data_IF_294000624978
#
_entry.id   IF_294000624978
#
_cell.length_a   1.000
_cell.length_b   1.000
_cell.length_c   1.000
_cell.angle_alpha   90.00
_cell.angle_beta   90.00
_cell.angle_gamma   90.00
#
_symmetry.space_group_name_H-M   'P 1'
#
loop_
_entity.id
_entity.type
_entity.pdbx_description
1 polymer ?
#
# COMPACT_ATOMS: atom_id res chain seq x y z
N UNK A 1 20.76 -29.67 9.57
CA UNK A 1 21.81 -28.28 9.36
C UNK A 1 22.62 -28.08 10.75
N UNK A 2 23.19 -27.50 10.47
CA UNK A 2 24.37 -27.01 11.56
C UNK A 2 25.39 -25.55 11.07
N UNK A 3 24.89 -24.86 12.12
CA UNK A 3 25.84 -23.68 12.28
C UNK A 3 26.31 -23.53 13.30
N UNK A 4 27.88 -22.55 12.64
CA UNK A 4 29.21 -22.27 13.57
C UNK A 4 29.00 -20.91 13.86
N UNK A 5 29.20 -20.60 15.12
CA UNK A 5 30.14 -19.38 15.36
C UNK A 5 29.29 -17.96 14.94
N UNK A 6 28.04 -18.26 14.93
CA UNK A 6 26.58 -16.97 14.57
C UNK A 6 27.04 -15.77 15.96
N UNK A 7 27.23 -14.63 15.16
CA UNK A 7 27.30 -13.62 16.36
C UNK A 7 26.06 -13.30 16.80
N UNK A 8 26.29 -12.75 18.46
CA UNK A 8 24.90 -12.21 18.90
C UNK A 8 24.88 -11.04 18.34
N UNK A 9 23.35 -11.03 17.93
CA UNK A 9 22.78 -9.58 17.62
C UNK A 9 22.56 -8.94 18.72
N UNK A 10 22.89 -7.72 18.32
CA UNK A 10 22.34 -6.30 19.33
C UNK A 10 21.51 -5.28 18.83
N UNK A 11 20.51 -4.98 19.81
CA UNK A 11 19.58 -3.93 18.96
C UNK A 11 20.70 -2.74 18.89
N UNK A 12 20.01 -2.01 17.88
CA UNK A 12 20.83 -0.65 17.72
C UNK A 12 19.98 0.51 17.15
N UNK A 13 19.81 2.00 17.56
CA UNK A 13 18.78 2.58 17.06
C UNK A 13 18.94 3.05 15.93
N UNK A 14 17.60 3.59 15.45
CA UNK A 14 17.65 3.28 13.94
C UNK A 14 17.06 2.49 12.96
N UNK A 15 16.94 0.89 13.68
CA UNK A 15 17.32 -0.30 12.90
C UNK A 15 15.26 -0.78 12.77
N UNK A 16 14.93 -0.27 11.87
CA UNK A 16 13.30 -0.37 10.97
C UNK A 16 12.58 -1.91 11.95
N UNK A 17 13.30 -2.77 11.34
CA UNK A 17 13.02 -4.75 11.97
C UNK A 17 14.15 -4.82 12.18
N UNK A 18 14.87 -5.64 13.46
CA UNK A 18 16.13 -6.59 13.62
C UNK A 18 15.88 -7.72 12.92
N UNK A 19 14.72 -8.38 13.00
CA UNK A 19 14.71 -9.93 12.18
C UNK A 19 14.49 -9.46 11.17
N UNK A 20 15.63 -8.47 10.30
CA UNK A 20 16.16 -8.36 8.94
C UNK A 20 17.38 -8.98 8.57
N UNK A 21 18.07 -8.37 10.14
CA UNK A 21 19.48 -8.87 10.27
C UNK A 21 20.09 -10.04 10.98
N UNK A 22 18.63 -10.42 11.60
CA UNK A 22 18.87 -11.74 12.44
C UNK A 22 18.86 -13.27 11.13
N UNK A 23 19.93 -13.84 11.62
CA UNK A 23 20.27 -15.51 10.75
C UNK A 23 19.18 -16.33 11.11
N UNK A 24 18.26 -16.27 9.78
CA UNK A 24 17.14 -17.50 10.09
C UNK A 24 17.82 -18.63 8.76
N UNK A 25 16.89 -19.56 8.97
CA UNK A 25 16.41 -20.26 7.88
C UNK A 25 15.17 -21.02 7.94
N UNK A 26 14.99 -20.56 6.89
CA UNK A 26 13.12 -20.41 6.40
C UNK A 26 13.26 -22.20 5.50
N UNK A 27 12.27 -23.11 5.64
CA UNK A 27 12.04 -23.97 4.56
C UNK A 27 10.68 -24.13 3.85
N UNK A 28 11.63 -23.85 2.38
CA UNK A 28 9.87 -23.68 1.89
C UNK A 28 9.59 -24.95 0.83
N UNK A 29 8.45 -25.43 0.43
CA UNK A 29 8.33 -26.67 -0.18
C UNK A 29 8.30 -26.41 -1.48
N UNK A 30 9.55 -27.09 -2.23
CA UNK A 30 9.66 -26.91 -3.48
C UNK A 30 9.19 -27.70 -4.75
N UNK A 31 8.61 -28.70 -4.18
CA UNK A 31 7.55 -29.81 -4.94
C UNK A 31 7.56 -31.30 -4.49
N UNK A 32 5.61 -31.55 -4.37
CA UNK A 32 5.37 -32.52 -4.13
C UNK A 32 5.49 -33.55 -5.46
N UNK A 33 5.48 -34.96 -5.05
CA UNK A 33 4.50 -35.96 -5.76
C UNK A 33 4.60 -36.81 -5.15
N UNK A 34 3.21 -37.64 -5.25
CA UNK A 34 2.61 -37.97 -4.98
C UNK A 34 2.77 -39.91 -5.75
N UNK A 35 2.34 -41.09 -5.47
CA UNK A 35 2.04 -42.01 -6.08
C UNK A 35 0.83 -41.56 -7.33
N UNK A 36 1.18 -41.71 -8.47
CA UNK A 36 -0.37 -42.02 -9.20
C UNK A 36 -0.58 -40.09 -9.29
N UNK A 37 0.19 -39.27 -9.00
CA UNK A 37 -0.15 -37.91 -9.22
C UNK A 37 0.85 -37.15 -9.98
N UNK A 38 0.57 -36.40 -11.03
CA UNK A 38 1.52 -35.47 -11.51
C UNK A 38 2.47 -34.65 -10.14
N UNK A 39 3.77 -33.94 -10.80
CA UNK A 39 4.44 -33.36 -10.08
C UNK A 39 4.04 -32.16 -9.74
N UNK A 40 3.55 -31.48 -8.49
CA UNK A 40 3.24 -30.00 -8.44
C UNK A 40 4.42 -29.69 -7.90
N UNK A 41 4.81 -28.69 -8.67
CA UNK A 41 5.67 -27.72 -8.58
C UNK A 41 5.55 -26.38 -7.70
N UNK A 42 6.37 -25.86 -6.30
CA UNK A 42 5.84 -24.77 -6.05
C UNK A 42 7.21 -23.75 -5.92
N UNK A 43 8.14 -24.27 -6.47
CA UNK A 43 9.24 -23.67 -6.89
C UNK A 43 8.99 -22.14 -7.26
N UNK A 44 9.21 -21.47 -7.05
CA UNK A 44 8.79 -20.17 -7.49
C UNK A 44 9.27 -18.89 -8.25
N UNK A 45 9.25 -18.79 -9.43
CA UNK A 45 9.33 -17.38 -9.91
C UNK A 45 8.51 -16.29 -9.67
N UNK A 46 9.13 -14.92 -9.40
CA UNK A 46 8.68 -14.09 -9.59
C UNK A 46 6.78 -13.61 -9.99
N UNK A 47 7.17 -14.53 -11.27
CA UNK A 47 6.16 -14.65 -12.14
C UNK A 47 4.68 -15.22 -11.85
N UNK A 48 5.83 -16.51 -11.23
CA UNK A 48 4.72 -17.63 -10.75
C UNK A 48 3.72 -17.22 -9.60
N UNK A 49 4.64 -16.66 -8.80
CA UNK A 49 3.95 -16.18 -7.57
C UNK A 49 2.52 -15.27 -8.03
N UNK A 50 3.53 -14.51 -8.95
CA UNK A 50 2.16 -13.05 -9.14
C UNK A 50 0.81 -13.65 -10.40
N UNK A 51 1.66 -14.77 -11.08
CA UNK A 51 0.15 -15.21 -11.26
C UNK A 51 -0.56 -16.40 -10.58
N UNK A 52 -0.23 -17.14 -9.46
CA UNK A 52 -0.85 -17.88 -8.48
C UNK A 52 -1.74 -16.77 -8.14
N UNK A 53 -1.11 -15.52 -7.17
CA UNK A 53 -2.42 -14.99 -6.38
C UNK A 53 -2.87 -14.26 -7.30
N UNK A 54 -2.52 -13.84 -8.86
CA UNK A 54 -3.46 -13.26 -9.59
C UNK A 54 -4.98 -14.54 -9.91
N UNK A 55 -4.80 -15.45 -9.55
CA UNK A 55 -5.79 -16.31 -10.36
C UNK A 55 -6.59 -16.88 -8.81
N UNK A 56 -6.00 -16.07 -8.16
CA UNK A 56 -7.07 -16.93 -6.66
C UNK A 56 -7.89 -16.08 -6.24
N UNK A 57 -9.51 -16.63 -6.42
CA UNK A 57 -10.71 -16.29 -5.97
C UNK A 57 -10.47 -14.46 -5.66
N UNK A 58 -10.32 -14.91 -4.14
CA UNK A 58 -10.35 -13.63 -3.33
C UNK A 58 -9.12 -12.60 -3.74
N UNK A 59 -8.70 -12.26 -5.03
CA UNK A 59 -7.99 -11.73 -5.62
C UNK A 59 -8.58 -11.16 -6.94
N UNK A 60 -7.97 -11.99 -8.17
CA UNK A 60 -8.39 -11.51 -9.33
C UNK A 60 -9.30 -11.78 -9.96
N UNK A 61 -10.23 -12.30 -9.77
CA UNK A 61 -11.89 -11.78 -9.47
C UNK A 61 -12.49 -10.79 -9.09
N UNK A 62 -12.64 -10.47 -7.78
CA UNK A 62 -12.35 -9.55 -7.00
C UNK A 62 -12.22 -8.27 -7.91
N UNK A 63 -10.84 -8.34 -8.46
CA UNK A 63 -10.66 -7.05 -9.43
C UNK A 63 -11.06 -7.15 -10.98
N UNK A 64 -11.79 -7.87 -10.84
CA UNK A 64 -12.98 -8.44 -11.98
C UNK A 64 -14.63 -7.55 -11.42
N UNK A 65 -14.93 -7.88 -10.75
CA UNK A 65 -16.01 -7.20 -9.76
C UNK A 65 -16.10 -6.18 -10.66
N UNK A 66 -17.47 -5.75 -10.59
CA UNK A 66 -17.79 -4.13 -11.28
C UNK A 66 -19.31 -3.91 -11.05
N UNK A 67 -19.63 -2.62 -11.66
CA UNK A 67 -21.03 -2.05 -11.54
C UNK A 67 -21.86 -1.64 -10.09
N UNK A 68 -21.05 -2.49 -9.13
CA UNK A 68 -21.76 -2.33 -7.62
C UNK A 68 -21.61 -0.65 -7.20
N UNK A 69 -20.88 0.10 -7.86
CA UNK A 69 -20.17 1.67 -7.35
C UNK A 69 -20.88 2.41 -8.60
N UNK A 70 -21.63 2.22 -9.47
CA UNK A 70 -21.68 2.74 -10.40
C UNK A 70 -22.37 3.84 -10.63
N UNK A 71 -23.19 4.07 -9.55
CA UNK A 71 -24.44 5.27 -9.48
C UNK A 71 -23.52 6.67 -8.96
N UNK A 72 -22.27 5.89 -7.77
CA UNK A 72 -21.53 7.13 -7.55
C UNK A 72 -20.74 7.11 -8.18
N UNK A 73 -20.32 6.22 -9.25
CA UNK A 73 -18.90 6.91 -9.97
C UNK A 73 -19.24 7.63 -11.13
N UNK A 74 -20.88 7.47 -11.37
CA UNK A 74 -21.36 8.46 -12.17
C UNK A 74 -21.20 9.90 -11.57
N UNK A 75 -21.48 9.89 -10.84
CA UNK A 75 -21.73 11.28 -9.85
C UNK A 75 -20.08 12.63 -9.89
N UNK A 76 -19.30 11.24 -9.94
CA UNK A 76 -18.23 11.68 -9.55
C UNK A 76 -17.26 12.46 -10.84
N UNK A 77 -17.56 11.36 -11.99
CA UNK A 77 -16.86 11.43 -13.33
C UNK A 77 -17.43 12.91 -13.89
N UNK A 78 -19.07 13.14 -13.85
CA UNK A 78 -19.27 13.81 -14.49
C UNK A 78 -19.52 15.25 -14.70
N UNK A 79 -18.69 15.76 -13.98
CA UNK A 79 -17.75 17.40 -13.83
C UNK A 79 -16.48 17.25 -13.92
N UNK A 80 -15.39 16.15 -14.29
CA UNK A 80 -14.29 16.09 -13.96
C UNK A 80 -13.66 15.80 -15.52
N UNK A 81 -12.63 16.80 -16.32
CA UNK A 81 -12.46 16.29 -17.73
C UNK A 81 -10.94 15.78 -17.35
N UNK A 82 -9.87 15.50 -17.05
CA UNK A 82 -8.65 15.53 -17.10
C UNK A 82 -8.73 14.35 -16.50
N UNK A 83 -7.62 13.06 -16.82
CA UNK A 83 -7.23 11.68 -16.46
C UNK A 83 -6.92 12.07 -14.56
N UNK A 84 -6.02 13.15 -14.42
CA UNK A 84 -5.61 13.38 -13.17
C UNK A 84 -6.69 13.91 -11.94
N UNK A 85 -7.42 14.57 -12.63
CA UNK A 85 -8.89 14.97 -11.76
C UNK A 85 -9.77 14.27 -11.32
N UNK A 86 -10.24 12.96 -12.67
CA UNK A 86 -10.34 11.80 -12.18
C UNK A 86 -9.76 10.77 -11.36
N UNK A 87 -8.77 10.41 -11.26
CA UNK A 87 -8.06 9.76 -10.27
C UNK A 87 -7.99 10.54 -8.96
N UNK A 88 -7.85 11.91 -8.25
CA UNK A 88 -8.42 12.71 -7.72
C UNK A 88 -9.70 12.58 -6.87
N UNK A 89 -10.78 12.97 -7.65
CA UNK A 89 -12.35 12.32 -7.26
C UNK A 89 -12.38 11.25 -6.84
N UNK A 90 -11.45 10.22 -7.57
CA UNK A 90 -12.20 9.05 -7.16
C UNK A 90 -11.24 8.30 -6.06
N UNK A 91 -10.49 8.86 -5.95
CA UNK A 91 -9.22 8.67 -4.92
C UNK A 91 -10.08 9.51 -3.63
N UNK A 92 -10.22 10.48 -3.67
CA UNK A 92 -11.09 11.15 -2.38
C UNK A 92 -12.38 10.49 -2.12
N UNK A 93 -12.52 10.19 -3.13
CA UNK A 93 -14.13 9.24 -3.00
C UNK A 93 -14.42 7.77 -2.09
N UNK A 94 -12.58 7.05 -2.57
CA UNK A 94 -12.74 5.99 -2.03
C UNK A 94 -12.18 6.09 -0.30
N UNK A 95 -11.25 7.14 0.02
CA UNK A 95 -10.99 7.40 1.21
C UNK A 95 -11.58 7.51 2.56
N UNK A 96 -13.06 8.67 1.81
CA UNK A 96 -14.22 9.17 2.10
C UNK A 96 -15.08 8.01 2.58
N UNK A 97 -15.45 7.43 1.39
CA UNK A 97 -16.40 5.83 1.42
C UNK A 97 -16.42 5.03 2.37
N UNK A 98 -14.71 4.63 2.51
CA UNK A 98 -14.84 3.23 3.11
C UNK A 98 -13.79 3.57 4.79
N UNK A 99 -13.92 2.75 5.26
CA UNK A 99 -13.33 2.93 6.59
C UNK A 99 -12.52 1.32 6.50
N UNK A 100 -11.48 1.41 6.83
CA UNK A 100 -10.54 0.39 7.35
C UNK A 100 -11.39 -0.53 8.65
N UNK A 101 -11.20 -1.74 8.65
CA UNK A 101 -11.38 -2.37 9.98
C UNK A 101 -10.52 -3.09 10.78
N UNK A 102 -9.05 -2.58 10.39
CA UNK A 102 -7.86 -2.59 11.34
C UNK A 102 -7.29 -4.24 10.61
N UNK A 103 -7.78 -4.99 9.49
CA UNK A 103 -7.17 -6.07 9.38
C UNK A 103 -6.22 -5.87 7.76
N UNK A 104 -4.98 -6.46 7.85
CA UNK A 104 -4.04 -6.46 7.24
C UNK A 104 -4.04 -7.47 6.14
N UNK A 105 -3.60 -7.37 4.87
CA UNK A 105 -3.84 -8.75 3.93
C UNK A 105 -3.54 -8.24 2.48
N UNK A 106 -3.64 -9.03 1.42
CA UNK A 106 -3.36 -9.02 0.33
C UNK A 106 -4.45 -9.58 -0.48
N UNK A 107 -5.71 -10.06 0.24
CA UNK A 107 -6.92 -10.72 -0.15
C UNK A 107 -7.70 -10.31 0.79
N UNK A 108 -9.04 -10.18 -0.16
CA UNK A 108 -10.62 -9.89 0.60
C UNK A 108 -10.87 -11.14 1.47
N UNK A 109 -11.54 -10.60 2.43
CA UNK A 109 -12.24 -11.13 3.64
C UNK A 109 -13.38 -11.47 3.26
N UNK A 110 -15.00 -10.50 2.86
CA UNK A 110 -16.10 -10.50 2.27
C UNK A 110 -16.28 -10.44 1.34
N UNK A 111 -15.17 -9.34 0.18
CA UNK A 111 -15.23 -9.25 -1.08
C UNK A 111 -15.82 -7.66 -1.67
N UNK A 112 -15.26 -7.24 -2.49
CA UNK A 112 -14.94 -5.34 -2.91
C UNK A 112 -16.84 -5.53 -2.85
N UNK A 113 -17.64 -5.95 -3.31
CA UNK A 113 -19.23 -5.71 -3.28
C UNK A 113 -19.58 -5.42 -1.97
N UNK A 114 -19.53 -6.57 -0.96
CA UNK A 114 -20.22 -6.11 0.33
C UNK A 114 -19.35 -4.97 1.50
N UNK A 115 -18.18 -5.07 0.98
CA UNK A 115 -17.38 -4.10 2.24
C UNK A 115 -17.72 -2.76 1.18
N UNK A 116 -17.85 -2.40 0.28
CA UNK A 116 -18.53 -1.37 -0.67
C UNK A 116 -19.87 -0.96 0.00
N UNK A 117 -20.54 -1.66 -0.11
CA UNK A 117 -22.07 -1.73 0.82
C UNK A 117 -22.26 -1.21 1.59
N UNK A 118 -21.46 -1.54 2.94
CA UNK A 118 -20.69 -1.70 3.96
C UNK A 118 -20.00 -0.86 4.57
N UNK A 119 -19.70 0.16 3.68
CA UNK A 119 -18.51 0.93 3.45
C UNK A 119 -17.51 1.13 4.72
N UNK A 120 -16.78 -0.73 4.78
CA UNK A 120 -16.05 -1.06 6.15
C UNK A 120 -15.78 -2.28 4.81
N UNK A 121 -13.87 -2.47 5.21
CA UNK A 121 -13.46 -3.36 4.91
C UNK A 121 -12.18 -3.39 5.39
N UNK A 122 -10.99 -4.56 4.44
CA UNK A 122 -9.66 -4.67 4.79
C UNK A 122 -8.87 -4.11 3.75
N UNK A 123 -7.46 -3.98 4.11
CA UNK A 123 -6.56 -3.32 3.19
C UNK A 123 -6.96 -3.73 1.72
N UNK A 124 -6.92 -5.10 0.96
CA UNK A 124 -7.46 -5.51 -0.14
C UNK A 124 -8.45 -4.81 -0.50
N UNK A 125 -9.99 -5.12 0.47
CA UNK A 125 -10.80 -4.40 0.00
C UNK A 125 -10.98 -3.44 -0.51
N UNK A 126 -10.43 -2.23 0.45
CA UNK A 126 -10.62 -0.70 0.22
C UNK A 126 -9.66 -0.55 -1.24
N UNK A 127 -8.48 -1.34 -1.37
CA UNK A 127 -7.52 -0.74 -2.80
C UNK A 127 -8.33 -1.37 -4.06
N UNK A 128 -8.34 -2.40 -4.01
CA UNK A 128 -9.04 -3.35 -4.94
C UNK A 128 -10.54 -2.16 -5.29
N UNK A 129 -11.63 -1.76 -4.73
CA UNK A 129 -12.40 -0.83 -5.22
C UNK A 129 -11.66 -0.11 -5.86
N UNK A 130 -10.40 0.97 -4.96
CA UNK A 130 -10.07 2.38 -5.67
C UNK A 130 -9.23 1.42 -7.20
N UNK A 131 -9.02 0.19 -7.71
CA UNK A 131 -8.34 0.17 -8.37
C UNK A 131 -9.81 -0.32 -9.82
N UNK A 132 -10.89 -0.64 -9.34
CA UNK A 132 -11.76 -1.00 -10.28
C UNK A 132 -12.73 0.15 -10.74
N UNK A 133 -12.37 1.38 -10.01
CA UNK A 133 -13.21 2.69 -10.37
C UNK A 133 -11.94 3.17 -11.07
N UNK A 134 -10.76 3.64 -10.47
CA UNK A 134 -9.81 4.05 -11.67
C UNK A 134 -9.80 3.45 -13.03
N UNK A 135 -9.87 2.24 -13.01
CA UNK A 135 -10.19 1.07 -14.38
C UNK A 135 -11.34 1.46 -15.42
N UNK A 136 -12.56 1.68 -14.66
CA UNK A 136 -13.43 1.96 -14.78
C UNK A 136 -13.76 3.64 -15.54
N UNK A 137 -12.67 4.67 -15.33
CA UNK A 137 -12.12 5.47 -15.46
C UNK A 137 -11.10 5.86 -16.39
N UNK A 138 -10.99 4.27 -17.24
CA UNK A 138 -9.48 4.36 -18.13
C UNK A 138 -8.33 4.82 -17.97
N UNK A 139 -8.23 4.87 -16.61
CA UNK A 139 -6.73 4.73 -15.89
C UNK A 139 -6.08 3.61 -15.59
N UNK A 140 -5.03 3.01 -15.92
CA UNK A 140 -4.23 2.05 -15.95
C UNK A 140 -3.57 1.89 -14.67
N UNK A 141 -4.51 0.97 -14.10
CA UNK A 141 -3.94 0.81 -12.27
C UNK A 141 -4.49 -0.78 -12.08
N UNK A 142 -3.17 -1.12 -10.93
CA UNK A 142 -3.06 -2.40 -10.63
C UNK A 142 -2.56 -2.70 -9.26
N UNK A 143 -2.82 -3.39 -8.48
CA UNK A 143 -2.14 -3.85 -7.20
C UNK A 143 -0.99 -4.30 -7.25
N UNK A 144 -0.36 -3.28 -6.14
CA UNK A 144 1.39 -3.58 -5.43
C UNK A 144 0.57 -4.35 -4.66
N UNK A 145 1.72 -5.19 -4.43
CA UNK A 145 1.96 -6.56 -3.32
C UNK A 145 3.41 -6.05 -2.08
N UNK A 146 2.72 -5.70 -1.21
CA UNK A 146 3.97 -5.65 -0.30
C UNK A 146 3.91 -6.26 1.07
N UNK A 147 5.21 -6.56 1.52
CA UNK A 147 5.76 -6.96 2.68
C UNK A 147 6.19 -5.89 3.82
N UNK A 148 5.22 -5.46 4.74
CA UNK A 148 5.30 -4.37 5.48
C UNK A 148 6.42 -4.57 6.57
N UNK A 149 6.99 -3.14 6.71
CA UNK A 149 8.23 -3.25 7.71
C UNK A 149 8.20 -4.09 8.96
N UNK A 150 7.31 -4.32 9.49
CA UNK A 150 7.23 -4.98 10.28
C UNK A 150 7.06 -6.81 10.22
N UNK A 151 6.89 -6.93 8.96
CA UNK A 151 6.56 -8.75 8.56
C UNK A 151 8.18 -8.41 7.69
N UNK A 152 8.76 -7.71 7.65
CA UNK A 152 10.85 -8.01 6.75
C UNK A 152 11.00 -7.61 5.32
N UNK A 153 12.10 -7.86 5.04
CA UNK A 153 12.02 -7.24 3.51
C UNK A 153 11.69 -8.96 2.87
N UNK A 154 11.38 -8.61 1.54
CA UNK A 154 11.37 -9.67 0.63
C UNK A 154 12.89 -10.38 -0.05
N UNK A 155 13.21 -11.83 0.14
CA UNK A 155 14.78 -12.08 0.21
C UNK A 155 14.12 -12.63 -1.47
N UNK A 156 13.29 -13.83 -1.39
CA UNK A 156 13.03 -14.50 -2.28
C UNK A 156 11.43 -14.49 -2.69
N UNK A 157 11.18 -15.14 -3.91
CA UNK A 157 9.50 -15.29 -4.36
C UNK A 157 8.69 -16.17 -3.74
N UNK A 158 7.83 -15.71 -2.86
CA UNK A 158 6.75 -16.21 -2.38
C UNK A 158 5.77 -15.83 -2.22
N UNK A 159 4.65 -16.53 -1.74
CA UNK A 159 3.21 -15.89 -1.88
C UNK A 159 2.55 -15.40 -0.24
N UNK A 160 3.46 -15.97 0.73
CA UNK A 160 3.26 -15.85 1.80
C UNK A 160 4.02 -14.87 2.92
N UNK A 161 4.52 -14.42 1.90
CA UNK A 161 5.30 -12.76 2.64
C UNK A 161 4.49 -11.52 2.48
N UNK A 162 3.73 -11.41 1.51
CA UNK A 162 2.90 -10.08 1.49
C UNK A 162 1.33 -10.24 2.61
N UNK A 163 1.68 -9.48 2.89
CA UNK A 163 0.36 -9.08 4.06
C UNK A 163 -0.28 -7.60 3.80
N UNK A 164 0.16 -6.68 2.97
CA UNK A 164 -0.16 -5.84 2.09
C UNK A 164 -0.25 -5.64 0.49
N UNK A 165 -1.93 -4.43 0.06
CA UNK A 165 -1.30 -4.15 -0.86
C UNK A 165 -1.94 -3.08 -1.39
N UNK A 166 -1.25 -1.60 -2.11
CA UNK A 166 -1.74 -0.50 -2.66
C UNK A 166 -2.04 -0.48 -4.16
N UNK A 167 -2.06 0.10 -4.13
CA UNK A 167 -2.66 1.07 -6.07
C UNK A 167 -1.35 1.53 -6.64
N UNK A 168 -0.79 1.29 -7.86
CA UNK A 168 0.27 1.78 -8.57
C UNK A 168 -0.97 2.49 -9.95
N UNK A 169 -1.11 3.55 -10.07
CA UNK A 169 -1.59 4.42 -10.98
C UNK A 169 -0.84 4.36 -12.42
N UNK A 170 -1.25 5.08 -13.40
CA UNK A 170 -0.60 4.98 -14.39
C UNK A 170 -0.89 6.72 -15.61
N UNK A 171 -0.41 7.72 -15.11
CA UNK A 171 -1.22 8.82 -15.84
C UNK A 171 0.09 9.22 -17.20
N UNK A 172 0.09 9.44 -17.94
CA UNK A 172 0.87 10.00 -18.89
C UNK A 172 2.78 9.55 -19.23
N UNK A 173 2.48 8.27 -18.92
CA UNK A 173 3.70 7.41 -18.82
C UNK A 173 4.43 7.67 -17.06
N UNK A 174 3.71 8.08 -16.01
CA UNK A 174 4.30 8.74 -15.12
C UNK A 174 3.53 7.62 -13.77
N UNK A 175 4.26 7.03 -13.27
CA UNK A 175 3.79 5.88 -12.28
C UNK A 175 3.19 7.05 -10.19
N UNK A 176 2.08 6.67 -10.06
CA UNK A 176 1.54 7.33 -9.10
C UNK A 176 1.08 6.22 -8.13
N UNK A 177 2.05 6.00 -6.77
CA UNK A 177 0.92 4.92 -5.86
C UNK A 177 0.60 5.54 -5.18
N UNK A 178 -0.61 4.79 -4.15
CA UNK A 178 -1.67 5.28 -3.49
C UNK A 178 -2.42 4.10 -2.97
N UNK A 179 -2.87 4.63 -1.22
CA UNK A 179 -3.52 3.78 -0.70
C UNK A 179 -4.71 4.64 0.06
N UNK A 180 -5.91 3.78 -0.61
CA UNK A 180 -6.88 4.53 0.54
C UNK A 180 -7.19 4.01 1.92
N UNK A 181 -6.62 3.30 2.43
CA UNK A 181 -7.07 3.36 3.85
C UNK A 181 -6.80 4.24 4.73
N UNK A 182 -5.82 4.74 4.89
CA UNK A 182 -5.68 5.93 4.90
C UNK A 182 -6.14 7.07 5.11
N UNK A 183 -6.87 7.80 5.67
CA UNK A 183 -7.66 9.38 5.26
C UNK A 183 -6.39 10.41 5.07
N UNK A 184 -5.35 10.41 5.41
CA UNK A 184 -3.89 11.25 5.33
C UNK A 184 -3.41 11.13 4.75
N UNK A 185 -3.27 9.44 3.39
CA UNK A 185 -2.45 9.66 2.63
C UNK A 185 -2.78 10.44 1.27
N UNK A 186 -1.53 10.79 0.48
CA UNK A 186 -2.12 11.59 -0.74
C UNK A 186 -0.98 10.84 -2.24
N UNK A 187 -1.15 11.28 -2.95
CA UNK A 187 -0.47 10.76 -4.48
C UNK A 187 1.11 10.60 -3.64
N UNK A 188 1.59 9.26 -3.80
CA UNK A 188 2.70 8.89 -3.81
C UNK A 188 3.20 9.33 -1.69
N UNK A 189 2.26 9.60 -0.95
CA UNK A 189 2.52 9.52 0.38
C UNK A 189 2.02 8.35 0.88
N UNK A 190 2.27 7.25 1.12
CA UNK A 190 1.64 5.86 1.56
C UNK A 190 2.17 5.90 3.30
N UNK A 191 1.16 5.10 3.83
CA UNK A 191 1.38 4.84 5.44
C UNK A 191 2.87 4.22 5.41
N UNK A 192 3.57 4.64 6.57
CA UNK A 192 4.86 4.44 7.05
C UNK A 192 5.34 3.19 7.01
N UNK A 193 4.73 2.47 7.81
CA UNK A 193 4.60 0.73 7.72
C UNK A 193 4.56 0.28 6.60
N UNK A 194 4.43 0.89 5.36
CA UNK A 194 4.47 -0.10 4.00
C UNK A 194 5.83 0.51 3.33
N UNK A 195 6.78 1.67 3.56
CA UNK A 195 7.90 1.86 3.34
C UNK A 195 9.02 1.10 3.22
N UNK A 196 8.86 -0.48 3.37
CA UNK A 196 9.87 -1.46 2.76
C UNK A 196 10.19 -1.75 1.59
N UNK A 197 11.42 -0.96 1.53
CA UNK A 197 12.19 -1.10 0.58
C UNK A 197 11.05 -1.06 -1.30
N UNK A 198 10.83 -1.88 -1.25
CA UNK A 198 10.37 -2.50 -2.64
C UNK A 198 8.85 -3.22 -2.62
N UNK A 199 8.31 -3.20 -3.56
CA UNK A 199 6.57 -3.81 -3.53
C UNK A 199 7.09 -4.64 -5.05
N UNK A 200 5.66 -5.30 -4.97
CA UNK A 200 5.32 -6.21 -6.49
C UNK A 200 4.52 -5.67 -6.90
N UNK A 201 4.44 -5.25 -7.97
CA UNK A 201 3.80 -4.66 -9.28
C UNK A 201 3.41 -5.77 -9.91
N UNK A 202 1.56 -6.76 -9.73
CA UNK A 202 1.52 -7.67 -10.59
C UNK A 202 0.27 -7.37 -11.66
N UNK A 203 0.14 -7.44 -12.57
CA UNK A 203 -0.89 -7.61 -13.83
C UNK A 203 -1.82 -8.51 -13.82
N UNK A 204 -3.21 -8.45 -14.78
CA UNK A 204 -4.14 -9.67 -15.50
C UNK A 204 -3.00 -10.73 -16.49
N UNK A 205 -2.06 -9.96 -16.44
CA UNK A 205 -1.33 -11.42 -17.73
C UNK A 205 -0.82 -12.40 -16.88
N UNK A 206 -0.37 -12.15 -15.73
CA UNK A 206 1.00 -12.72 -14.87
C UNK A 206 2.00 -12.51 -14.97
N UNK A 207 2.40 -10.84 -15.54
CA UNK A 207 3.40 -9.90 -15.44
C UNK A 207 3.60 -9.18 -14.34
N UNK A 208 5.23 -9.47 -14.01
CA UNK A 208 5.17 -8.60 -12.28
C UNK A 208 6.34 -7.42 -12.42
N UNK A 209 6.79 -6.71 -11.53
CA UNK A 209 7.17 -5.62 -11.78
C UNK A 209 7.95 -5.45 -9.83
N UNK A 210 8.90 -5.63 -10.13
CA UNK A 210 9.74 -4.68 -8.45
C UNK A 210 9.64 -3.49 -8.98
N UNK A 211 8.82 -2.07 -8.18
CA UNK A 211 9.18 -1.30 -7.70
C UNK A 211 9.44 -0.62 -6.37
N UNK A 212 10.45 0.68 -6.16
CA UNK A 212 10.61 1.51 -4.89
C UNK A 212 9.30 1.56 -4.71
N UNK A 213 9.53 1.65 -3.25
CA UNK A 213 8.19 2.14 -2.13
C UNK A 213 9.12 3.74 -1.42
N UNK A 214 10.36 3.74 -2.21
CA UNK A 214 11.05 4.86 -1.05
C UNK A 214 10.38 6.39 -1.16
N UNK A 215 10.61 7.10 -0.53
CA UNK A 215 9.64 8.57 -0.85
C UNK A 215 10.93 9.09 -1.97
N UNK A 216 9.58 9.47 -3.12
CA UNK A 216 10.36 10.72 -4.17
C UNK A 216 10.05 12.07 -3.64
N UNK A 217 9.79 12.67 -2.98
CA UNK A 217 9.71 13.94 -2.55
C UNK A 217 10.60 13.98 -0.94
N UNK A 218 11.38 14.78 -0.92
CA UNK A 218 11.84 15.19 0.79
C UNK A 218 10.88 16.12 1.50
N UNK A 219 10.48 16.03 2.40
CA UNK A 219 9.23 16.31 3.27
C UNK A 219 9.90 17.82 3.88
N UNK A 220 9.29 18.57 4.21
CA UNK A 220 10.02 19.85 4.34
C UNK A 220 8.78 20.70 5.80
N UNK A 221 9.43 21.17 6.84
CA UNK A 221 9.09 22.25 7.21
C UNK A 221 9.91 23.71 7.58
N UNK A 222 8.70 24.24 7.40
CA UNK A 222 8.68 25.94 7.51
C UNK A 222 8.39 26.55 8.46
N UNK A 223 9.35 27.15 9.51
CA UNK A 223 8.41 27.85 10.68
C UNK A 223 8.65 29.48 10.28
N UNK A 224 7.90 30.07 10.60
CA UNK A 224 7.80 31.67 10.42
C UNK A 224 7.23 32.23 11.62
N UNK A 225 8.11 32.92 12.54
CA UNK A 225 7.59 33.55 14.16
C UNK A 225 7.84 35.19 13.95
N UNK A 226 6.72 35.68 14.01
CA UNK A 226 6.69 37.07 14.46
C UNK A 226 6.41 37.07 16.14
N UNK A 227 7.46 37.89 16.85
CA UNK A 227 7.50 37.70 18.25
C UNK A 227 7.91 39.12 18.57
N UNK A 228 7.25 40.35 19.76
CA UNK A 228 7.80 40.86 20.34
C UNK A 228 7.88 40.66 21.70
N UNK A 229 8.51 41.76 22.49
CA UNK A 229 8.63 41.57 24.32
C UNK A 229 7.43 42.91 24.29
N UNK A 230 6.69 42.14 25.56
CA UNK A 230 6.02 43.40 26.01
C UNK A 230 6.10 44.08 27.31
N UNK A 231 5.56 45.10 28.34
CA UNK A 231 6.24 45.80 28.92
C UNK A 231 6.63 45.14 30.35
N UNK A 232 6.02 43.99 29.93
CA UNK A 232 6.16 42.89 31.09
C UNK A 232 7.13 41.71 31.19
N UNK A 233 8.33 42.47 30.12
CA UNK A 233 9.00 41.04 29.85
C UNK A 233 8.50 39.50 29.02
N UNK A 234 7.75 39.94 29.08
CA UNK A 234 6.52 38.71 27.85
C UNK A 234 7.08 38.35 26.57
N UNK A 235 7.02 37.23 26.60
CA UNK A 235 7.35 37.30 24.97
C UNK A 235 5.61 36.56 24.36
N UNK A 236 5.30 37.82 23.03
CA UNK A 236 4.01 38.25 22.56
C UNK A 236 4.47 37.86 21.04
N UNK A 237 3.75 36.77 20.57
CA UNK A 237 3.86 36.69 18.91
C UNK A 237 2.83 36.02 18.34
N UNK A 238 3.25 35.44 17.08
CA UNK A 238 2.32 34.10 16.24
C UNK A 238 3.38 33.57 16.00
N UNK A 239 3.52 32.07 15.45
CA UNK A 239 4.52 31.44 14.87
C UNK A 239 3.24 30.28 13.55
N UNK A 240 3.61 30.35 12.72
CA UNK A 240 3.23 29.65 11.33
C UNK A 240 4.34 28.71 10.93
N UNK A 241 3.79 27.23 11.06
CA UNK A 241 4.05 26.28 11.04
C UNK A 241 3.89 25.61 9.41
N UNK A 242 4.27 25.42 8.62
CA UNK A 242 3.99 24.50 7.38
C UNK A 242 4.80 23.89 6.87
N UNK A 243 4.21 22.43 6.99
CA UNK A 243 4.43 21.11 7.21
C UNK A 243 4.30 20.62 5.63
N UNK A 244 5.14 19.47 4.57
CA UNK A 244 4.61 18.58 3.47
C UNK A 244 5.24 17.70 3.41
N UNK A 245 4.57 16.96 2.61
CA UNK A 245 4.45 15.24 2.28
C UNK A 245 4.62 14.83 3.43
N UNK A 246 5.68 13.69 3.80
CA UNK A 246 5.77 13.12 5.31
C UNK A 246 5.35 13.70 6.32
N UNK A 247 6.03 14.57 6.66
CA UNK A 247 5.86 15.92 7.90
C UNK A 247 4.10 15.99 7.66
N UNK A 248 3.87 16.26 7.17
CA UNK A 248 2.32 16.83 7.08
C UNK A 248 1.45 15.64 7.12
N UNK A 249 1.86 14.45 6.68
CA UNK A 249 0.98 13.50 6.64
C UNK A 249 1.48 12.77 8.70
N UNK A 250 2.15 12.58 9.22
CA UNK A 250 2.37 12.24 10.52
C UNK A 250 1.86 13.54 11.41
N UNK A 251 1.88 14.33 10.82
CA UNK A 251 1.37 15.79 11.66
C UNK A 251 -0.24 15.49 12.07
N UNK A 252 -1.26 15.39 10.75
CA UNK A 252 -2.55 14.49 10.13
C UNK A 252 -2.90 13.31 11.56
N UNK A 253 -1.81 12.23 11.06
CA UNK A 253 -2.06 11.14 11.98
C UNK A 253 -2.36 11.48 13.42
N UNK A 254 -0.98 12.17 14.19
CA UNK A 254 -0.95 13.02 15.29
C UNK A 254 -1.76 13.42 16.06
N UNK A 255 -2.47 13.82 15.26
CA UNK A 255 -3.06 15.56 15.58
C UNK A 255 -4.84 15.24 15.59
N UNK A 256 -5.03 14.51 14.51
CA UNK A 256 -6.35 14.39 14.10
C UNK A 256 -7.01 13.26 15.46
N UNK A 257 -7.85 13.52 16.34
CA UNK A 257 -8.25 13.16 17.61
C UNK A 257 -10.22 12.76 16.73
#
# INVERSE_FOLDING_TARGET
YKTYNIPALKEEAFVDNIQNYRTSMELELEKTQFYGEPVKDYAQTWEGVAKSIYNDKDFGDELRESGYFEQDYQKIINNVGSQNERMEAIFKFVQNKMNWDNKRGCFTDKGVKKAYQEGTGNIAEINFILITMLKAAGINANPVLISTIDNGILLFPSRAVFNYVIVAAEIDGKQILLDATNKYTTFNILPLNVLNRTGRLIRQDGTSDEISLDPKTQSKESTNMEVSLNGKAEIVGKIRIQKTDYEAFIFRENNSG
#
